data_IF_586569385290
#
_entry.id   IF_586569385290
#
_cell.length_a   1.000
_cell.length_b   1.000
_cell.length_c   1.000
_cell.angle_alpha   90.00
_cell.angle_beta   90.00
_cell.angle_gamma   90.00
#
_symmetry.space_group_name_H-M   'P 1'
#
loop_
_entity.id
_entity.type
_entity.pdbx_description
1 polymer ?
#
# COMPACT_ATOMS: atom_id res chain seq x y z
N UNK A 1 35.20 -51.49 19.49
CA UNK A 1 34.26 -50.56 18.10
C UNK A 1 34.22 -49.32 18.86
N UNK A 2 35.88 -48.61 18.03
CA UNK A 2 35.28 -47.80 17.21
C UNK A 2 34.69 -46.42 17.29
N UNK A 3 35.52 -45.24 17.47
CA UNK A 3 35.18 -44.48 17.83
C UNK A 3 34.66 -43.42 15.89
N UNK A 4 33.87 -42.69 15.76
CA UNK A 4 33.16 -42.01 15.15
C UNK A 4 33.67 -40.56 15.36
N UNK A 5 34.64 -40.10 14.18
CA UNK A 5 34.61 -38.71 14.71
C UNK A 5 33.47 -37.88 13.36
N UNK A 6 32.96 -37.43 13.81
CA UNK A 6 32.04 -36.67 12.26
C UNK A 6 32.78 -35.19 11.94
N UNK A 7 33.61 -35.37 10.90
CA UNK A 7 34.10 -34.08 10.28
C UNK A 7 32.57 -33.20 9.96
N UNK A 8 32.22 -32.06 10.48
CA UNK A 8 31.59 -30.70 10.04
C UNK A 8 32.23 -30.32 9.48
N UNK A 9 31.89 -30.54 8.06
CA UNK A 9 32.03 -29.65 6.99
C UNK A 9 31.66 -28.34 7.30
N UNK A 10 32.11 -27.33 7.70
CA UNK A 10 31.56 -25.91 7.68
C UNK A 10 31.30 -25.38 6.13
N UNK A 11 30.25 -25.52 6.14
CA UNK A 11 29.16 -24.71 4.56
C UNK A 11 29.76 -23.03 4.78
N UNK A 12 30.74 -22.97 4.24
CA UNK A 12 31.14 -21.20 4.05
C UNK A 12 29.63 -20.36 3.36
N UNK A 13 28.90 -19.87 3.98
CA UNK A 13 28.14 -18.87 3.41
C UNK A 13 28.28 -18.04 2.62
N UNK A 14 28.15 -18.03 1.23
CA UNK A 14 28.62 -17.33 0.31
C UNK A 14 28.34 -15.56 0.64
N UNK A 15 28.63 -14.65 0.79
CA UNK A 15 28.83 -13.20 1.18
C UNK A 15 28.37 -12.38 0.22
N UNK A 16 27.75 -13.08 -1.04
CA UNK A 16 26.24 -12.68 -1.75
C UNK A 16 25.12 -12.66 -1.45
N UNK A 17 24.95 -14.16 -0.81
CA UNK A 17 23.93 -14.25 0.15
C UNK A 17 23.58 -13.54 1.34
N UNK A 18 24.76 -13.37 2.27
CA UNK A 18 24.92 -13.07 3.15
C UNK A 18 24.40 -11.27 2.83
N UNK A 19 24.57 -10.12 1.66
CA UNK A 19 24.52 -9.11 1.38
C UNK A 19 22.85 -9.33 0.96
N UNK A 20 22.93 -9.95 0.52
CA UNK A 20 21.33 -9.75 -0.08
C UNK A 20 19.97 -10.02 1.40
N UNK A 21 20.46 -10.96 2.12
CA UNK A 21 19.76 -11.12 3.46
C UNK A 21 19.89 -9.87 4.23
N UNK A 22 20.82 -9.11 4.27
CA UNK A 22 21.12 -8.32 5.34
C UNK A 22 20.61 -6.83 4.54
N UNK A 23 20.45 -6.66 3.06
CA UNK A 23 19.19 -5.71 2.12
C UNK A 23 18.12 -6.10 2.76
N UNK A 24 17.54 -7.49 2.19
CA UNK A 24 16.13 -7.42 3.40
C UNK A 24 15.80 -7.25 4.22
N UNK A 25 16.77 -7.65 5.20
CA UNK A 25 16.17 -7.04 6.78
C UNK A 25 16.90 -5.51 7.03
N UNK A 26 17.32 -4.75 6.01
CA UNK A 26 17.33 -3.20 6.31
C UNK A 26 16.12 -2.84 5.64
N UNK A 27 15.13 -3.07 4.50
CA UNK A 27 13.79 -2.68 4.32
C UNK A 27 12.64 -3.16 5.38
N UNK A 28 12.76 -3.80 6.66
CA UNK A 28 11.77 -4.27 7.89
C UNK A 28 12.05 -3.48 8.59
N UNK A 29 13.21 -2.69 8.60
CA UNK A 29 13.14 -1.58 10.30
C UNK A 29 13.12 -0.03 9.73
N UNK A 30 12.27 0.18 8.39
CA UNK A 30 12.12 1.33 8.59
C UNK A 30 10.58 1.98 9.04
N UNK A 31 9.80 1.49 9.98
CA UNK A 31 8.70 1.85 10.21
C UNK A 31 8.85 2.74 11.44
N UNK A 32 9.82 3.21 11.59
CA UNK A 32 9.62 4.11 13.12
C UNK A 32 10.26 5.34 12.94
N UNK A 33 11.13 5.44 11.65
CA UNK A 33 11.89 6.91 11.26
C UNK A 33 10.53 7.98 10.84
N UNK A 34 10.60 9.19 12.08
CA UNK A 34 10.21 10.11 12.01
C UNK A 34 11.09 11.12 10.72
N UNK A 35 11.03 10.41 9.57
CA UNK A 35 12.18 11.05 8.52
C UNK A 35 10.71 12.15 8.11
N UNK A 36 10.72 13.41 7.54
CA UNK A 36 9.60 15.10 7.59
C UNK A 36 8.88 14.87 6.38
N UNK A 37 8.78 13.38 5.68
CA UNK A 37 8.43 13.35 4.55
C UNK A 37 6.69 13.48 4.76
N UNK A 38 6.21 13.83 4.03
CA UNK A 38 4.59 14.17 3.67
C UNK A 38 3.65 13.45 4.08
N UNK A 39 3.60 12.40 5.01
CA UNK A 39 2.79 11.36 5.00
C UNK A 39 1.42 11.86 4.85
N UNK A 40 0.49 11.25 3.82
CA UNK A 40 -0.71 11.57 3.46
C UNK A 40 -1.65 11.18 4.62
N UNK A 41 -2.64 12.15 4.78
CA UNK A 41 -4.14 12.06 5.79
C UNK A 41 -3.56 10.47 5.86
N UNK A 42 -4.41 9.61 6.78
CA UNK A 42 -4.64 8.58 7.09
C UNK A 42 -3.91 7.99 7.91
N UNK A 43 -2.24 8.17 7.90
CA UNK A 43 -1.38 7.46 8.29
C UNK A 43 -0.58 7.73 9.56
N UNK A 44 -0.67 9.33 9.86
CA UNK A 44 0.04 9.90 11.10
C UNK A 44 -0.86 9.01 12.68
N UNK A 45 -0.24 9.50 13.54
CA UNK A 45 -0.89 8.87 14.71
C UNK A 45 -2.12 9.59 15.22
N UNK A 46 -2.05 10.88 14.90
CA UNK A 46 -2.47 12.18 15.19
C UNK A 46 -4.04 11.65 14.65
N UNK A 47 -3.37 11.62 13.01
CA UNK A 47 -4.44 11.53 12.59
C UNK A 47 -5.75 10.02 12.73
N UNK A 48 -4.84 9.23 13.04
CA UNK A 48 -5.93 8.02 13.54
C UNK A 48 -6.75 8.52 14.61
N UNK A 49 -6.09 9.46 15.78
CA UNK A 49 -6.53 9.53 16.82
C UNK A 49 -7.92 10.68 16.41
N UNK A 50 -7.58 11.08 15.57
CA UNK A 50 -8.47 12.37 15.10
C UNK A 50 -9.49 11.93 14.52
N UNK A 51 -9.72 11.19 13.56
CA UNK A 51 -10.37 10.28 12.98
C UNK A 51 -11.20 9.40 14.18
N UNK A 52 -10.66 8.83 15.06
CA UNK A 52 -11.75 7.68 16.09
C UNK A 52 -12.21 8.60 17.27
N UNK A 53 -11.79 9.77 17.28
CA UNK A 53 -11.81 10.51 17.88
C UNK A 53 -13.72 11.60 17.13
N UNK A 54 -12.96 11.51 15.99
CA UNK A 54 -14.18 12.44 15.16
C UNK A 54 -15.01 11.59 15.01
N UNK A 55 -15.19 10.23 14.95
CA UNK A 55 -16.10 8.84 14.14
C UNK A 55 -17.15 9.15 16.02
N UNK A 56 -16.54 9.11 16.92
CA UNK A 56 -16.87 8.84 18.09
C UNK A 56 -17.84 9.95 18.78
N UNK A 57 -17.22 11.30 18.74
CA UNK A 57 -17.66 12.46 18.63
C UNK A 57 -19.50 12.74 17.73
N UNK A 58 -19.74 12.16 16.41
CA UNK A 58 -20.02 12.52 15.99
C UNK A 58 -21.44 11.14 16.13
N UNK A 59 -20.70 10.35 16.65
CA UNK A 59 -21.66 9.71 17.25
C UNK A 59 -22.92 10.21 18.60
N UNK A 60 -22.08 10.88 19.36
CA UNK A 60 -22.80 10.91 20.19
C UNK A 60 -23.34 12.36 20.01
N UNK A 61 -22.77 13.33 19.05
CA UNK A 61 -23.18 14.27 18.68
C UNK A 61 -24.65 14.44 17.45
N UNK A 62 -24.86 12.79 16.61
CA UNK A 62 -26.12 12.49 16.46
C UNK A 62 -27.33 12.42 17.26
N UNK A 63 -26.74 11.65 18.25
CA UNK A 63 -27.57 11.01 19.70
C UNK A 63 -28.59 12.41 19.89
N UNK A 64 -27.58 13.16 20.88
CA UNK A 64 -27.77 14.39 21.32
C UNK A 64 -28.37 15.66 20.59
N UNK A 65 -28.15 15.56 19.11
CA UNK A 65 -29.30 16.13 17.71
C UNK A 65 -30.59 15.69 17.72
N UNK A 66 -30.68 14.21 17.29
CA UNK A 66 -32.38 13.26 17.50
C UNK A 66 -32.82 13.89 19.18
N UNK A 67 -31.89 13.62 20.03
CA UNK A 67 -32.97 14.02 21.45
C UNK A 67 -34.19 15.68 21.42
N UNK A 68 -32.80 16.68 20.90
CA UNK A 68 -32.97 18.15 21.07
C UNK A 68 -33.81 18.47 19.87
N UNK A 69 -33.25 17.99 18.63
CA UNK A 69 -34.25 18.35 17.59
C UNK A 69 -35.34 17.63 17.38
N UNK A 70 -35.86 16.60 17.67
CA UNK A 70 -36.91 15.58 16.97
C UNK A 70 -37.56 15.16 18.41
N UNK A 71 -36.94 15.38 19.74
CA UNK A 71 -37.75 15.42 20.54
C UNK A 71 -38.00 13.38 21.03
N UNK A 72 -37.32 12.68 20.38
CA UNK A 72 -37.12 10.90 20.56
C UNK A 72 -36.74 10.95 21.95
N UNK A 73 -37.20 10.25 22.05
CA UNK A 73 -36.93 9.06 23.62
C UNK A 73 -35.90 8.82 23.48
N UNK A 74 -35.01 8.82 24.94
CA UNK A 74 -33.20 8.07 24.89
C UNK A 74 -33.18 6.99 23.96
N UNK A 75 -34.25 5.81 24.19
CA UNK A 75 -34.13 4.77 23.84
C UNK A 75 -34.31 4.41 22.40
N UNK A 76 -35.23 5.21 21.80
CA UNK A 76 -35.64 5.45 20.92
C UNK A 76 -34.21 6.00 19.49
N UNK A 77 -33.94 7.31 19.98
CA UNK A 77 -32.61 8.09 19.68
C UNK A 77 -31.51 7.02 19.38
N UNK A 78 -31.06 6.21 20.50
CA UNK A 78 -30.03 5.40 20.48
C UNK A 78 -30.81 4.25 19.76
N UNK A 79 -31.42 3.81 19.55
CA UNK A 79 -31.57 2.56 18.01
C UNK A 79 -31.49 2.82 17.03
N UNK A 80 -31.75 4.26 16.76
CA UNK A 80 -31.92 4.75 15.48
C UNK A 80 -30.44 5.03 14.85
N UNK A 81 -29.49 6.08 15.85
CA UNK A 81 -28.29 6.31 16.01
C UNK A 81 -27.22 4.99 15.38
N UNK A 82 -27.81 3.81 16.33
CA UNK A 82 -26.91 2.89 16.17
C UNK A 82 -27.33 2.27 14.70
N UNK A 83 -28.46 1.92 14.36
CA UNK A 83 -28.32 1.21 12.86
C UNK A 83 -28.04 2.09 11.94
N UNK A 84 -28.15 3.18 11.60
CA UNK A 84 -27.93 4.49 10.87
C UNK A 84 -26.20 3.70 10.78
N UNK A 85 -25.35 4.21 11.71
CA UNK A 85 -23.81 4.01 12.07
C UNK A 85 -23.37 2.86 11.30
N UNK A 86 -24.48 1.66 11.91
CA UNK A 86 -23.91 0.30 11.33
C UNK A 86 -24.24 -0.20 9.47
N UNK A 87 -25.58 0.66 9.55
CA UNK A 87 -25.54 0.14 7.97
C UNK A 87 -24.63 1.34 7.20
N UNK A 88 -24.48 2.43 7.39
CA UNK A 88 -23.58 3.36 6.74
C UNK A 88 -22.31 2.91 6.87
N UNK A 89 -21.31 2.16 7.99
CA UNK A 89 -20.03 2.15 8.05
C UNK A 89 -19.92 0.81 7.48
N UNK A 90 -21.05 -0.16 7.13
CA UNK A 90 -21.40 -1.32 6.04
C UNK A 90 -21.07 -1.04 4.70
N UNK A 91 -22.23 -0.06 4.33
CA UNK A 91 -21.98 0.28 2.91
C UNK A 91 -20.98 1.49 2.46
N UNK A 92 -20.09 2.13 3.30
CA UNK A 92 -18.88 2.21 2.93
C UNK A 92 -17.99 1.43 3.21
N UNK A 93 -17.56 0.45 4.00
CA UNK A 93 -17.23 -0.72 3.73
C UNK A 93 -17.08 -1.74 2.93
N UNK A 94 -18.49 -2.19 2.23
CA UNK A 94 -18.80 -2.83 0.95
C UNK A 94 -18.10 -1.85 -0.06
N UNK A 95 -18.66 -0.66 -0.28
CA UNK A 95 -18.29 0.01 -1.29
C UNK A 95 -16.86 0.04 -1.58
N UNK A 96 -16.19 0.22 -0.72
CA UNK A 96 -14.57 0.03 -0.64
C UNK A 96 -14.01 -0.96 -1.51
N UNK A 97 -14.85 -2.25 -1.63
CA UNK A 97 -14.11 -3.45 -2.20
C UNK A 97 -14.80 -3.12 -3.38
N UNK A 98 -16.04 -2.67 -3.68
CA UNK A 98 -16.78 -2.20 -5.32
C UNK A 98 -15.56 -1.45 -5.92
N UNK A 99 -15.33 -0.26 -5.37
CA UNK A 99 -13.82 0.73 -6.01
C UNK A 99 -12.88 0.12 -6.03
N UNK A 100 -12.27 -0.81 -5.38
CA UNK A 100 -11.11 -1.90 -5.49
C UNK A 100 -11.36 -2.30 -6.49
N UNK A 101 -12.77 -3.28 -7.05
CA UNK A 101 -12.99 -3.50 -8.06
C UNK A 101 -12.60 -2.98 -9.59
N UNK A 102 -13.92 -1.83 -9.59
CA UNK A 102 -13.33 -1.17 -10.72
C UNK A 102 -11.95 -0.41 -11.26
N UNK A 103 -11.34 -0.12 -10.41
CA UNK A 103 -10.05 0.42 -10.23
C UNK A 103 -8.88 -0.72 -10.78
N UNK A 104 -9.34 -2.06 -11.01
CA UNK A 104 -8.49 -2.93 -11.14
C UNK A 104 -7.30 -3.02 -10.59
N UNK A 105 -6.98 -2.94 -8.73
CA UNK A 105 -5.99 -2.93 -8.30
C UNK A 105 -5.68 -4.37 -7.41
N UNK A 106 -5.69 -5.38 -8.72
CA UNK A 106 -5.37 -6.49 -8.15
C UNK A 106 -4.05 -7.09 -8.72
N UNK A 107 -3.69 -7.52 -7.60
CA UNK A 107 -1.89 -7.75 -7.02
C UNK A 107 -1.45 -8.42 -8.21
N UNK A 108 -1.87 -9.11 -9.16
CA UNK A 108 -1.43 -9.69 -10.38
C UNK A 108 -0.56 -9.01 -11.31
N UNK A 109 -2.33 -7.95 -11.82
CA UNK A 109 -2.00 -7.30 -12.69
C UNK A 109 -1.00 -5.91 -12.91
N UNK A 110 -1.15 -4.99 -11.49
CA UNK A 110 0.37 -4.34 -11.10
C UNK A 110 1.33 -4.97 -10.91
N UNK A 111 1.63 -6.29 -10.62
CA UNK A 111 2.95 -7.24 -10.37
C UNK A 111 3.31 -6.84 -12.26
N UNK A 112 2.46 -7.27 -12.97
CA UNK A 112 2.92 -7.92 -14.21
C UNK A 112 3.32 -6.39 -14.86
N UNK A 113 2.77 -5.14 -15.29
CA UNK A 113 2.76 -4.08 -15.38
C UNK A 113 4.32 -3.50 -15.12
N UNK A 114 4.42 -3.51 -13.52
CA UNK A 114 5.72 -2.99 -12.94
C UNK A 114 7.10 -4.24 -13.43
N UNK A 115 6.73 -5.91 -13.31
CA UNK A 115 7.90 -6.65 -13.91
C UNK A 115 8.56 -5.72 -15.59
N UNK A 116 7.14 -5.58 -16.34
CA UNK A 116 7.00 -5.14 -18.11
C UNK A 116 8.08 -3.71 -18.13
N UNK A 117 7.86 -2.60 -17.35
CA UNK A 117 8.43 -1.73 -16.94
C UNK A 117 9.57 -1.83 -16.92
N UNK A 118 10.15 -2.43 -15.68
CA UNK A 118 11.05 -2.52 -14.93
C UNK A 118 12.62 -3.21 -16.15
N UNK A 119 11.60 -3.90 -16.77
CA UNK A 119 12.90 -4.43 -17.90
C UNK A 119 12.59 -4.01 -19.39
N UNK A 120 11.72 -3.20 -19.49
CA UNK A 120 11.98 -2.20 -20.70
C UNK A 120 13.23 -1.26 -20.03
N UNK A 121 13.23 -0.77 -19.10
CA UNK A 121 14.47 -0.17 -18.45
C UNK A 121 15.47 -0.53 -18.45
N UNK A 122 15.18 -1.68 -18.47
CA UNK A 122 16.40 -2.30 -17.92
C UNK A 122 18.23 -2.81 -19.65
N UNK A 123 15.98 -2.46 -20.34
CA UNK A 123 16.59 -3.46 -21.53
C UNK A 123 17.17 -1.63 -22.84
N UNK A 124 16.81 -0.71 -22.38
CA UNK A 124 16.70 1.03 -22.56
C UNK A 124 18.21 1.31 -21.89
N UNK A 125 18.71 0.49 -20.43
CA UNK A 125 20.25 0.70 -20.05
C UNK A 125 21.12 -0.23 -20.58
N UNK A 126 20.89 -1.17 -20.91
CA UNK A 126 21.57 -2.33 -21.96
C UNK A 126 21.93 -2.04 -22.95
N UNK A 127 20.81 -1.24 -23.85
CA UNK A 127 21.07 -1.06 -25.37
C UNK A 127 22.03 -0.03 -25.70
N UNK A 128 23.41 -0.51 -26.30
CA UNK A 128 24.72 0.11 -26.28
C UNK A 128 24.03 1.47 -27.63
N UNK A 129 24.60 2.95 -26.74
CA UNK A 129 24.33 4.39 -26.92
C UNK A 129 23.90 4.56 -28.28
N UNK A 130 25.07 3.66 -29.27
CA UNK A 130 25.06 3.73 -30.80
C UNK A 130 23.20 3.60 -31.62
N UNK A 131 23.23 2.43 -30.49
CA UNK A 131 21.47 2.13 -31.33
C UNK A 131 20.38 2.92 -31.20
N UNK A 132 20.17 3.17 -29.98
CA UNK A 132 19.33 4.37 -28.82
C UNK A 132 19.55 5.68 -29.96
N UNK A 133 20.65 6.00 -30.46
CA UNK A 133 20.38 7.03 -31.17
C UNK A 133 19.79 6.69 -32.62
N UNK A 134 20.16 5.64 -32.92
CA UNK A 134 19.57 5.19 -34.65
C UNK A 134 18.21 4.99 -34.43
N UNK A 135 17.40 4.34 -33.27
CA UNK A 135 16.29 4.45 -32.90
C UNK A 135 15.43 5.28 -32.83
N UNK A 136 15.82 6.01 -32.35
CA UNK A 136 15.64 8.04 -31.84
C UNK A 136 15.45 8.57 -33.57
N UNK A 137 16.65 8.57 -34.42
CA UNK A 137 16.52 9.00 -35.61
C UNK A 137 15.18 8.77 -36.68
N UNK A 138 15.20 6.98 -36.45
CA UNK A 138 14.42 6.26 -37.34
C UNK A 138 12.45 7.06 -36.52
N UNK A 139 12.52 6.61 -35.34
CA UNK A 139 11.15 6.95 -34.74
C UNK A 139 11.02 8.92 -35.29
N UNK A 140 12.00 9.57 -35.61
CA UNK A 140 11.55 11.05 -36.05
C UNK A 140 11.37 11.32 -37.34
N UNK A 141 11.98 10.32 -38.17
CA UNK A 141 11.75 10.04 -39.91
C UNK A 141 10.83 9.64 -40.23
N UNK A 142 10.18 8.83 -39.00
CA UNK A 142 8.62 7.48 -39.27
C UNK A 142 7.36 8.81 -39.20
N UNK A 143 7.95 10.16 -37.77
CA UNK A 143 6.74 10.49 -37.72
C UNK A 143 7.11 11.95 -38.33
N UNK A 144 7.93 12.13 -39.16
CA UNK A 144 7.78 13.33 -40.13
C UNK A 144 7.29 12.93 -41.57
N UNK A 145 7.17 11.81 -41.78
CA UNK A 145 6.93 10.71 -43.46
C UNK A 145 5.11 10.83 -43.04
N UNK A 146 4.45 10.85 -42.29
CA UNK A 146 2.85 11.27 -42.08
C UNK A 146 2.15 13.12 -41.84
#
# INVERSE_FOLDING_TARGET
MTTTTISRVLVVPNRKQQQQKQQHARYRVKATRDDGDDVPFGYTRLDVMLIGGGVTGLGFAAYYGLQEFAGFDAQWAGNVVQLTFVMLLTLLWVGSYIQRVFNKDMTYGKQLKDYEEAVMQKRLEEMPESELMALMDESERAKNEK
#
